data_IF_811767149454
#
_entry.id   IF_811767149454
#
_cell.length_a   1.000
_cell.length_b   1.000
_cell.length_c   1.000
_cell.angle_alpha   90.00
_cell.angle_beta   90.00
_cell.angle_gamma   90.00
#
_symmetry.space_group_name_H-M   'P 1'
#
loop_
_entity.id
_entity.type
_entity.pdbx_description
1 polymer ?
#
# COMPACT_ATOMS: atom_id res chain seq x y z
N UNK A 1 -54.87 18.96 10.20
CA UNK A 1 -53.84 18.65 9.28
C UNK A 1 -52.53 18.87 9.68
N UNK A 2 -51.22 17.86 10.17
CA UNK A 2 -50.78 17.75 10.77
C UNK A 2 -49.43 17.85 9.98
N UNK A 3 -48.43 18.98 9.93
CA UNK A 3 -47.65 18.66 9.25
C UNK A 3 -46.60 17.93 10.35
N UNK A 4 -46.43 16.85 9.88
CA UNK A 4 -44.67 15.93 10.06
C UNK A 4 -43.37 16.97 9.99
N UNK A 5 -42.89 16.97 11.50
CA UNK A 5 -41.59 17.28 11.28
C UNK A 5 -40.49 16.75 10.87
N UNK A 6 -39.48 17.04 9.97
CA UNK A 6 -38.90 16.16 9.28
C UNK A 6 -37.55 15.89 10.17
N UNK A 7 -37.03 14.64 10.74
CA UNK A 7 -36.22 14.56 11.56
C UNK A 7 -34.54 14.55 10.73
N UNK A 8 -33.49 15.26 11.16
CA UNK A 8 -32.30 15.24 10.45
C UNK A 8 -31.99 14.04 10.83
N UNK A 9 -31.30 13.26 9.82
CA UNK A 9 -30.38 12.32 10.31
C UNK A 9 -28.94 13.22 10.87
N UNK A 10 -29.27 12.56 12.38
CA UNK A 10 -27.71 13.18 13.19
C UNK A 10 -26.97 11.52 12.69
N UNK A 11 -25.92 11.85 11.95
CA UNK A 11 -25.15 10.79 11.89
C UNK A 11 -23.69 10.83 12.91
N UNK A 12 -24.41 9.86 14.29
CA UNK A 12 -23.60 9.51 15.47
C UNK A 12 -21.92 9.31 15.24
N UNK A 13 -21.13 10.64 15.01
CA UNK A 13 -19.70 10.12 15.02
C UNK A 13 -19.79 9.72 16.80
N UNK A 14 -20.18 8.69 17.07
CA UNK A 14 -19.66 7.77 18.08
C UNK A 14 -18.00 7.92 18.59
N UNK A 15 -17.52 8.54 19.56
CA UNK A 15 -16.54 8.43 19.94
C UNK A 15 -15.79 7.18 20.80
N UNK A 16 -14.73 7.12 19.62
CA UNK A 16 -14.05 5.38 19.91
C UNK A 16 -14.12 5.04 21.13
N UNK A 17 -14.44 3.81 21.22
CA UNK A 17 -14.24 3.33 23.03
C UNK A 17 -13.06 2.88 23.56
N UNK A 18 -12.70 3.15 24.89
CA UNK A 18 -11.57 3.11 25.18
C UNK A 18 -10.63 1.92 24.78
N UNK A 19 -11.50 0.40 24.33
CA UNK A 19 -10.68 -0.58 23.94
C UNK A 19 -10.23 -0.12 22.51
N UNK A 20 -11.05 0.41 21.69
CA UNK A 20 -10.87 0.91 20.28
C UNK A 20 -9.76 2.33 20.26
N UNK A 21 -9.35 2.71 21.32
CA UNK A 21 -8.18 3.73 21.48
C UNK A 21 -7.39 3.35 21.54
N UNK A 22 -6.93 1.75 22.62
CA UNK A 22 -5.91 1.00 22.92
C UNK A 22 -5.67 0.02 21.97
N UNK A 23 -6.08 -0.69 20.91
CA UNK A 23 -6.45 -1.14 19.77
C UNK A 23 -5.60 -0.14 18.91
N UNK A 24 -5.72 0.97 18.65
CA UNK A 24 -4.96 2.22 17.61
C UNK A 24 -4.11 2.65 18.08
N UNK A 25 -3.86 2.73 19.06
CA UNK A 25 -2.12 3.07 19.98
C UNK A 25 -1.39 2.08 19.68
N UNK A 26 -1.44 1.12 19.50
CA UNK A 26 -0.86 -0.36 19.25
C UNK A 26 -0.31 -0.63 18.05
N UNK A 27 -1.16 0.17 16.72
CA UNK A 27 -1.03 0.23 15.90
C UNK A 27 -0.26 1.18 15.53
N UNK A 28 -0.15 2.37 15.54
CA UNK A 28 0.24 3.66 15.63
C UNK A 28 1.92 3.19 16.32
N UNK A 29 1.79 2.78 17.34
CA UNK A 29 2.72 2.11 18.08
C UNK A 29 4.60 1.25 16.73
N UNK A 30 3.40 0.50 16.29
CA UNK A 30 4.23 -0.72 15.67
C UNK A 30 4.63 0.04 14.32
N UNK A 31 3.72 0.89 13.44
CA UNK A 31 4.28 1.99 12.60
C UNK A 31 5.13 2.98 12.85
N UNK A 32 5.27 3.69 13.84
CA UNK A 32 6.60 4.20 14.09
C UNK A 32 7.61 3.70 14.44
N UNK A 33 7.95 2.56 15.64
CA UNK A 33 8.98 1.69 15.19
C UNK A 33 9.48 0.76 14.02
N UNK A 34 8.74 1.03 13.14
CA UNK A 34 9.21 -0.33 12.24
C UNK A 34 10.10 0.88 11.33
N UNK A 35 10.07 2.72 11.72
CA UNK A 35 11.00 3.20 10.68
C UNK A 35 12.49 3.40 11.03
N UNK A 36 12.66 2.63 12.24
CA UNK A 36 14.69 2.34 13.10
C UNK A 36 14.35 1.03 12.57
N UNK A 37 13.24 0.01 13.13
CA UNK A 37 13.92 -1.70 13.75
C UNK A 37 12.95 -2.11 12.64
N UNK A 38 13.93 -3.29 12.16
CA UNK A 38 13.18 -4.46 12.01
C UNK A 38 11.94 -5.08 12.99
N UNK A 39 10.73 -5.63 12.41
CA UNK A 39 9.74 -6.37 13.35
C UNK A 39 10.67 -7.47 14.05
N UNK A 40 11.75 -8.13 13.51
CA UNK A 40 12.47 -9.42 14.42
C UNK A 40 13.09 -8.81 15.61
N UNK A 41 13.20 -7.51 15.98
CA UNK A 41 14.24 -6.85 16.44
C UNK A 41 13.08 -5.85 17.68
N UNK A 42 11.70 -5.85 17.57
CA UNK A 42 10.75 -5.41 18.39
C UNK A 42 10.47 -6.65 19.15
N UNK A 43 10.33 -6.27 20.58
CA UNK A 43 9.79 -7.10 21.57
C UNK A 43 8.24 -6.80 21.70
N UNK A 44 7.43 -6.93 22.61
CA UNK A 44 6.02 -6.87 22.87
C UNK A 44 5.99 -5.54 23.94
N UNK A 45 7.31 -5.90 24.96
CA UNK A 45 7.81 -5.18 25.90
C UNK A 45 7.79 -3.74 25.30
N UNK A 46 8.44 -3.42 24.25
CA UNK A 46 9.52 -2.01 23.24
C UNK A 46 7.94 -1.66 23.14
N UNK A 47 6.90 -2.43 22.01
CA UNK A 47 5.57 -1.74 21.74
C UNK A 47 4.40 -1.24 22.50
N UNK A 48 4.51 -1.86 23.44
CA UNK A 48 3.74 -1.50 24.59
C UNK A 48 3.92 -0.55 25.24
N UNK A 49 5.40 -0.38 25.96
CA UNK A 49 5.87 0.59 25.87
C UNK A 49 5.88 1.73 25.18
N UNK A 50 6.04 1.77 23.93
CA UNK A 50 5.80 3.13 22.70
C UNK A 50 4.38 3.63 23.17
N UNK A 51 3.40 2.56 23.07
CA UNK A 51 2.25 2.87 22.62
C UNK A 51 1.77 3.32 24.06
N UNK A 52 2.30 3.07 25.26
CA UNK A 52 1.62 3.34 26.88
C UNK A 52 0.19 2.94 26.84
N UNK A 53 0.67 1.22 26.47
CA UNK A 53 -0.21 0.15 26.93
C UNK A 53 0.55 -1.11 28.08
N UNK A 54 -0.55 -1.83 28.84
CA UNK A 54 -0.06 -2.92 29.33
C UNK A 54 0.38 -3.76 28.42
N UNK A 55 1.27 -4.93 28.49
CA UNK A 55 1.39 -5.95 28.36
C UNK A 55 0.41 -7.02 27.81
N UNK A 56 -0.34 -7.16 29.16
CA UNK A 56 -2.09 -7.83 29.39
C UNK A 56 -3.00 -7.19 27.81
N UNK A 57 -2.82 -6.03 28.05
CA UNK A 57 -3.76 -5.43 26.82
C UNK A 57 -3.44 -5.56 25.63
N UNK A 58 -2.26 -5.78 25.35
CA UNK A 58 -1.33 -5.89 24.10
C UNK A 58 -1.75 -7.41 23.72
N UNK A 59 -1.88 -8.30 24.46
CA UNK A 59 -2.24 -10.05 24.30
C UNK A 59 -3.66 -10.37 24.14
N UNK A 60 -4.91 -9.21 24.66
CA UNK A 60 -5.88 -8.78 24.65
C UNK A 60 -6.73 -9.21 22.94
N UNK A 61 -5.68 -7.65 22.49
CA UNK A 61 -5.77 -8.12 20.87
C UNK A 61 -5.18 -8.17 19.91
N UNK A 62 -4.08 -8.69 20.46
CA UNK A 62 -3.31 -9.47 19.38
C UNK A 62 -2.28 -10.59 19.72
N UNK A 63 -3.12 -12.16 19.54
CA UNK A 63 -1.97 -12.75 19.41
C UNK A 63 -0.50 -12.95 19.75
N UNK A 64 0.17 -12.45 18.36
CA UNK A 64 1.52 -12.18 17.92
C UNK A 64 2.07 -10.88 17.79
N UNK A 65 3.51 -10.19 17.52
CA UNK A 65 3.57 -9.13 16.78
C UNK A 65 3.53 -9.31 15.52
N UNK A 66 2.87 -10.62 14.74
CA UNK A 66 3.03 -10.61 13.22
C UNK A 66 1.16 -10.66 13.41
N UNK A 67 0.66 -10.65 13.96
CA UNK A 67 -1.15 -10.18 13.96
C UNK A 67 -1.41 -8.59 14.04
N UNK A 68 -0.49 -8.17 15.02
CA UNK A 68 -0.49 -6.49 15.01
C UNK A 68 -0.22 -5.94 13.90
N UNK A 69 1.31 -6.43 13.42
CA UNK A 69 1.61 -6.08 11.56
C UNK A 69 0.97 -6.16 10.74
N UNK A 70 -0.14 -7.47 10.70
CA UNK A 70 -1.02 -7.60 10.05
C UNK A 70 -2.30 -6.94 10.20
N UNK A 71 -2.60 -6.59 11.15
CA UNK A 71 -3.82 -5.38 11.56
C UNK A 71 -2.93 -4.06 10.90
N UNK A 72 -1.52 -3.50 11.48
CA UNK A 72 -1.26 -2.13 10.70
C UNK A 72 -1.07 -1.86 9.19
N UNK A 73 -1.05 -3.17 8.44
CA UNK A 73 -1.14 -3.10 7.05
C UNK A 73 -2.91 -3.14 6.52
N UNK A 74 -3.58 -4.19 6.97
CA UNK A 74 -5.46 -3.75 6.92
C UNK A 74 -5.33 -2.12 6.92
N UNK A 75 -4.98 -1.39 7.91
CA UNK A 75 -5.31 -0.04 7.54
C UNK A 75 -4.78 0.79 7.11
N UNK A 76 -2.84 0.50 6.71
CA UNK A 76 -2.95 1.50 5.57
C UNK A 76 -3.51 1.17 4.07
N UNK A 77 -3.53 -0.19 4.12
CA UNK A 77 -4.39 -0.71 2.48
C UNK A 77 -6.18 -0.23 2.57
N UNK A 78 -6.81 -0.49 3.82
CA UNK A 78 -8.00 0.38 3.36
C UNK A 78 -7.74 1.73 3.53
N UNK A 79 -6.74 2.69 3.38
CA UNK A 79 -6.35 4.35 3.08
C UNK A 79 -6.16 4.03 1.39
N UNK A 80 -5.46 2.86 1.09
CA UNK A 80 -5.41 2.59 -0.14
C UNK A 80 -6.52 2.70 -1.22
N UNK A 81 -7.10 1.42 -0.09
CA UNK A 81 -8.25 1.26 -1.53
C UNK A 81 -9.68 2.24 -1.48
N UNK A 82 -9.38 2.88 -0.09
CA UNK A 82 -10.64 4.17 0.02
C UNK A 82 -9.75 5.47 -1.13
N UNK A 83 -8.49 5.56 -1.08
CA UNK A 83 -7.93 6.74 -1.85
C UNK A 83 -8.57 6.45 -4.00
N UNK A 84 -9.40 5.21 -4.03
CA UNK A 84 -10.36 5.19 -5.05
C UNK A 84 -9.51 5.58 -6.19
N UNK A 85 -9.34 4.84 -7.25
CA UNK A 85 -8.39 4.19 -8.27
C UNK A 85 -7.58 5.54 -8.76
N UNK A 86 -5.89 5.32 -8.45
CA UNK A 86 -5.46 5.21 -10.21
C UNK A 86 -5.83 5.31 -11.41
N UNK A 87 -7.13 5.39 -11.24
CA UNK A 87 -8.16 5.56 -12.40
C UNK A 87 -8.97 6.67 -12.90
N UNK A 88 -9.78 7.15 -11.34
CA UNK A 88 -10.78 8.70 -11.86
C UNK A 88 -9.90 9.12 -11.84
N UNK A 89 -8.94 9.67 -11.55
CA UNK A 89 -7.92 11.27 -12.21
C UNK A 89 -6.28 10.98 -13.16
N UNK A 90 -6.84 9.46 -13.26
CA UNK A 90 -6.22 9.67 -14.76
C UNK A 90 -6.42 10.63 -16.20
N UNK A 91 -5.46 11.46 -16.52
CA UNK A 91 -5.95 11.67 -17.60
C UNK A 91 -5.66 11.00 -18.56
N UNK A 92 -6.38 10.25 -19.08
CA UNK A 92 -5.95 8.90 -20.33
C UNK A 92 -6.14 9.74 -21.48
N UNK A 93 -6.01 11.11 -21.79
CA UNK A 93 -5.82 12.26 -22.68
C UNK A 93 -3.80 12.64 -22.63
N UNK A 94 -3.51 12.44 -21.54
CA UNK A 94 -2.22 12.94 -21.52
C UNK A 94 -1.19 12.11 -21.94
N UNK A 95 0.17 12.76 -22.40
CA UNK A 95 1.04 11.67 -22.90
C UNK A 95 1.18 10.28 -22.01
N UNK A 96 1.66 9.00 -23.01
CA UNK A 96 2.11 7.74 -22.09
C UNK A 96 2.65 8.00 -21.03
N UNK A 97 4.46 9.01 -21.20
CA UNK A 97 5.27 9.01 -20.28
C UNK A 97 4.97 9.49 -19.34
N UNK A 98 3.89 10.93 -19.32
CA UNK A 98 3.71 11.50 -18.32
C UNK A 98 2.55 10.73 -17.18
N UNK A 99 1.64 9.74 -17.69
CA UNK A 99 0.83 9.72 -17.45
C UNK A 99 1.57 8.13 -16.55
N UNK A 100 2.32 7.47 -16.67
CA UNK A 100 3.41 6.08 -16.24
C UNK A 100 4.25 7.10 -15.04
N UNK A 101 4.66 7.85 -15.58
CA UNK A 101 5.44 8.75 -14.73
C UNK A 101 4.46 9.31 -13.65
N UNK A 102 3.40 9.86 -13.41
CA UNK A 102 2.76 10.13 -12.88
C UNK A 102 2.19 8.99 -11.60
N UNK A 103 1.74 7.76 -12.39
CA UNK A 103 1.34 6.95 -11.06
C UNK A 103 2.62 6.21 -10.73
N UNK A 104 3.95 6.10 -11.53
CA UNK A 104 5.09 5.80 -10.37
C UNK A 104 5.46 6.28 -9.67
N UNK A 105 5.06 7.90 -9.56
CA UNK A 105 5.84 9.14 -8.81
C UNK A 105 4.72 8.57 -7.26
N UNK A 106 3.17 8.59 -7.71
CA UNK A 106 2.80 8.24 -6.44
C UNK A 106 2.94 6.60 -6.10
N UNK A 107 3.05 6.16 -6.42
CA UNK A 107 3.92 5.06 -5.50
C UNK A 107 4.78 4.92 -4.82
N UNK A 108 5.65 5.69 -5.27
CA UNK A 108 6.94 5.62 -4.84
C UNK A 108 6.57 6.37 -4.14
N UNK A 109 6.05 7.62 -3.03
CA UNK A 109 5.84 8.82 -2.16
C UNK A 109 4.79 7.70 -1.20
N UNK A 110 3.72 7.26 -1.67
CA UNK A 110 3.10 5.97 -1.52
C UNK A 110 4.35 5.28 -0.67
N UNK A 111 4.75 4.71 -0.97
CA UNK A 111 5.78 3.25 -0.16
C UNK A 111 6.83 4.31 0.61
N UNK A 112 7.21 5.40 0.05
CA UNK A 112 8.20 5.99 0.93
C UNK A 112 7.58 6.56 2.28
N UNK A 113 6.39 6.85 2.22
CA UNK A 113 5.35 6.99 3.69
C UNK A 113 5.29 6.01 4.51
N UNK A 114 5.06 4.87 4.06
CA UNK A 114 5.08 3.53 4.77
C UNK A 114 6.49 2.80 4.65
N UNK A 115 7.65 3.42 4.10
CA UNK A 115 8.44 2.12 4.13
C UNK A 115 8.61 1.00 4.84
N UNK A 116 8.93 1.68 6.09
CA UNK A 116 9.39 0.37 7.38
C UNK A 116 7.74 -0.31 7.62
N UNK A 117 6.83 -0.41 7.45
CA UNK A 117 5.80 -1.26 7.75
C UNK A 117 5.96 -2.07 6.73
N UNK A 118 6.19 -1.41 5.12
CA UNK A 118 6.18 -2.11 3.80
C UNK A 118 7.37 -3.28 3.80
N UNK A 119 8.27 -2.89 4.63
CA UNK A 119 9.46 -3.50 4.75
C UNK A 119 9.52 -5.07 5.31
N UNK A 120 8.78 -3.88 6.50
CA UNK A 120 8.82 -5.53 7.38
C UNK A 120 7.66 -6.22 7.29
N UNK A 121 6.09 -6.33 6.80
CA UNK A 121 5.75 -6.96 5.73
C UNK A 121 5.94 -7.96 4.92
N UNK A 122 7.08 -7.24 3.90
CA UNK A 122 7.58 -8.35 3.03
C UNK A 122 8.83 -9.36 3.27
N UNK A 123 9.41 -8.87 4.85
CA UNK A 123 10.26 -10.19 5.10
C UNK A 123 9.81 -10.95 6.12
N UNK A 124 8.63 -10.58 6.89
CA UNK A 124 7.35 -11.71 7.47
C UNK A 124 6.93 -12.64 7.00
N UNK A 125 6.68 -12.03 5.31
CA UNK A 125 5.99 -13.40 4.91
C UNK A 125 6.52 -14.82 4.86
N UNK A 126 7.47 -14.74 4.97
CA UNK A 126 8.13 -16.50 5.15
C UNK A 126 8.40 -16.71 6.28
N UNK A 127 7.58 -15.99 7.53
CA UNK A 127 7.88 -16.34 8.73
C UNK A 127 6.20 -16.33 9.47
N UNK A 128 4.97 -16.06 8.64
CA UNK A 128 4.26 -16.14 9.05
C UNK A 128 2.86 -15.78 7.80
N UNK A 129 1.77 -17.02 7.69
CA UNK A 129 0.96 -17.13 6.54
C UNK A 129 0.02 -16.35 6.86
N UNK A 130 -0.53 -15.73 7.52
CA UNK A 130 -1.63 -14.49 7.80
C UNK A 130 -0.88 -13.40 6.81
N UNK A 131 0.36 -12.80 7.03
CA UNK A 131 0.69 -11.92 6.66
C UNK A 131 1.12 -12.31 4.62
N UNK A 132 1.82 -13.72 4.78
CA UNK A 132 1.90 -14.04 3.34
C UNK A 132 0.33 -13.96 1.93
N UNK A 133 -0.66 -14.68 3.29
CA UNK A 133 -1.75 -14.17 2.13
C UNK A 133 -2.33 -13.04 2.45
N UNK A 134 -1.95 -12.53 2.98
CA UNK A 134 -2.93 -10.98 3.07
C UNK A 134 -1.47 -10.16 1.48
N UNK A 135 -0.72 -10.17 1.94
CA UNK A 135 0.80 -9.67 0.54
C UNK A 135 0.25 -10.16 -0.85
N UNK A 136 -0.09 -11.59 -0.52
CA UNK A 136 -0.34 -12.52 -1.99
C UNK A 136 -2.10 -11.54 -2.44
N UNK A 137 -3.07 -11.34 -1.68
CA UNK A 137 -4.16 -10.82 -2.45
C UNK A 137 -3.96 -9.77 -2.36
N UNK A 138 -3.24 -8.89 -2.05
CA UNK A 138 -2.97 -7.39 -2.32
C UNK A 138 -2.41 -7.20 -4.02
N UNK A 139 -1.06 -7.89 -3.67
CA UNK A 139 -0.51 -8.20 -4.98
C UNK A 139 -1.58 -8.73 -6.15
N UNK A 140 -2.47 -9.38 -6.08
CA UNK A 140 -3.24 -10.22 -6.78
C UNK A 140 -4.28 -8.90 -7.26
N UNK A 141 -4.61 -8.10 -6.58
CA UNK A 141 -5.73 -7.58 -6.54
C UNK A 141 -5.23 -5.99 -7.27
N UNK A 142 -3.92 -5.67 -7.15
CA UNK A 142 -3.19 -4.56 -7.45
C UNK A 142 -3.13 -4.89 -9.25
N UNK A 143 -2.10 -6.24 -9.23
CA UNK A 143 -2.18 -6.60 -10.39
C UNK A 143 -3.43 -6.88 -11.67
N UNK A 144 -4.47 -6.84 -11.05
CA UNK A 144 -6.07 -7.21 -11.30
C UNK A 144 -6.09 -5.56 -11.93
N UNK A 145 -6.42 -4.55 -11.42
CA UNK A 145 -6.63 -3.13 -11.31
C UNK A 145 -5.45 -2.90 -12.49
N UNK A 146 -4.32 -3.13 -12.73
CA UNK A 146 -3.83 -2.42 -13.46
C UNK A 146 -4.03 -3.64 -14.87
N UNK A 147 -4.15 -5.08 -14.78
CA UNK A 147 -4.56 -5.46 -16.07
C UNK A 147 -6.06 -4.85 -16.55
N UNK A 148 -6.73 -4.40 -15.86
CA UNK A 148 -7.67 -3.98 -16.38
C UNK A 148 -7.87 -2.41 -16.94
N UNK A 149 -7.09 -1.50 -16.69
CA UNK A 149 -6.37 -0.23 -17.15
C UNK A 149 -5.83 -0.44 -18.87
N UNK A 150 -5.18 -1.59 -18.84
CA UNK A 150 -4.22 -2.13 -19.70
C UNK A 150 -5.04 -2.85 -20.98
N UNK A 151 -6.14 -3.62 -20.66
CA UNK A 151 -6.84 -4.19 -21.23
C UNK A 151 -7.59 -2.93 -21.73
N UNK A 152 -8.08 -2.38 -21.43
CA UNK A 152 -9.12 -1.09 -22.09
C UNK A 152 -8.15 -0.24 -22.92
N UNK A 153 -6.85 0.35 -22.43
CA UNK A 153 -5.66 1.05 -23.36
C UNK A 153 -5.44 -0.18 -24.70
N UNK A 154 -5.79 -1.07 -24.52
CA UNK A 154 -5.37 -2.25 -25.81
C UNK A 154 -6.19 -2.65 -26.61
N UNK A 155 -7.73 -2.16 -26.32
CA UNK A 155 -8.80 -2.47 -27.16
C UNK A 155 -9.02 -1.25 -28.02
N UNK A 156 -8.66 0.22 -27.09
CA UNK A 156 -8.16 1.34 -28.12
C UNK A 156 -6.66 1.44 -28.95
N UNK A 157 -6.34 0.32 -29.29
CA UNK A 157 -4.95 0.59 -29.66
C UNK A 157 -3.60 1.23 -29.25
N UNK A 158 -4.20 1.46 -27.99
CA UNK A 158 -3.13 2.77 -27.68
C UNK A 158 -1.92 2.04 -26.85
N UNK A 159 -2.29 0.50 -26.82
CA UNK A 159 -0.79 0.32 -26.02
C UNK A 159 -0.50 -1.28 -27.16
N UNK A 160 1.09 -1.33 -26.50
CA UNK A 160 1.12 -2.91 -27.26
C UNK A 160 2.00 -3.43 -26.16
N UNK A 161 1.63 -4.10 -25.49
CA UNK A 161 2.56 -4.69 -24.13
C UNK A 161 3.49 -5.98 -24.90
N UNK A 162 4.44 -5.86 -24.09
CA UNK A 162 5.78 -6.45 -24.32
C UNK A 162 5.23 -8.69 -24.44
N UNK A 163 4.03 -8.68 -23.23
CA UNK A 163 3.82 -9.81 -23.55
C UNK A 163 2.20 -10.35 -23.62
N UNK A 164 1.54 -11.22 -24.36
CA UNK A 164 0.72 -11.62 -24.53
C UNK A 164 -0.09 -12.32 -22.59
N UNK A 165 1.00 -12.72 -22.21
CA UNK A 165 0.08 -13.18 -20.36
C UNK A 165 0.10 -11.74 -20.21
N UNK A 166 -0.57 -10.79 -19.80
CA UNK A 166 -0.84 -9.20 -19.27
C UNK A 166 -0.77 -9.24 -17.90
N UNK A 167 -1.43 -10.68 -17.47
CA UNK A 167 -1.53 -10.39 -15.66
C UNK A 167 0.33 -11.35 -15.56
N UNK A 168 1.12 -11.88 -16.07
CA UNK A 168 2.48 -12.38 -16.19
C UNK A 168 3.71 -11.29 -16.16
N UNK A 169 3.24 -10.51 -17.23
CA UNK A 169 3.77 -9.24 -17.01
C UNK A 169 3.90 -8.16 -15.83
N UNK A 170 2.41 -7.95 -15.89
CA UNK A 170 2.44 -6.75 -14.91
C UNK A 170 3.03 -7.36 -13.62
N UNK A 171 2.65 -8.88 -12.92
CA UNK A 171 3.16 -9.34 -11.92
C UNK A 171 4.48 -9.20 -11.71
N UNK A 172 5.77 -9.70 -12.83
CA UNK A 172 6.81 -9.40 -12.92
C UNK A 172 7.47 -8.00 -12.71
N UNK A 173 6.75 -6.85 -13.27
CA UNK A 173 6.89 -5.44 -13.33
C UNK A 173 6.16 -4.68 -11.89
N UNK A 174 5.67 -5.35 -11.51
CA UNK A 174 5.12 -5.12 -9.53
C UNK A 174 6.45 -5.62 -8.69
N UNK A 175 6.53 -6.87 -8.82
CA UNK A 175 7.74 -7.54 -8.41
C UNK A 175 9.33 -6.84 -8.44
N UNK A 176 9.75 -6.29 -9.66
CA UNK A 176 10.88 -5.27 -10.05
C UNK A 176 10.57 -4.17 -9.04
N UNK A 177 9.57 -3.39 -9.21
CA UNK A 177 9.47 -2.22 -8.66
C UNK A 177 8.96 -2.11 -6.94
N UNK A 178 8.61 -3.46 -6.28
CA UNK A 178 8.97 -3.44 -4.90
C UNK A 178 9.82 -3.45 -4.19
N UNK A 179 10.57 -5.04 -5.16
CA UNK A 179 12.05 -4.68 -5.02
C UNK A 179 13.34 -3.68 -5.16
N UNK A 180 13.03 -2.64 -6.05
CA UNK A 180 13.81 -1.56 -6.23
C UNK A 180 13.25 -0.33 -4.86
N UNK A 181 12.27 -0.32 -4.27
CA UNK A 181 11.67 0.16 -3.51
C UNK A 181 11.76 -0.05 -2.11
N UNK A 182 11.67 -1.49 -2.16
CA UNK A 182 13.08 -1.49 -0.60
C UNK A 182 13.86 -1.87 -0.13
N UNK A 183 14.84 -1.83 -1.53
CA UNK A 183 16.22 -1.54 -1.73
C UNK A 183 16.56 0.11 -1.83
N UNK A 184 15.99 0.93 -2.32
CA UNK A 184 16.16 2.27 -1.93
C UNK A 184 15.32 3.35 -1.46
N UNK A 185 14.38 2.38 -0.82
CA UNK A 185 13.20 3.77 0.10
C UNK A 185 13.72 4.00 1.10
N UNK A 186 14.19 3.48 2.07
CA UNK A 186 14.31 3.81 3.03
C UNK A 186 14.89 5.04 3.67
N UNK A 187 15.95 5.34 3.07
CA UNK A 187 16.77 6.83 3.58
C UNK A 187 16.67 7.24 2.05
N UNK A 188 16.42 7.63 0.63
CA UNK A 188 16.03 8.30 -0.12
C UNK A 188 15.70 9.22 0.03
N UNK A 189 16.53 10.07 -0.33
CA UNK A 189 16.17 11.72 -0.27
C UNK A 189 15.26 11.94 -1.56
N UNK A 190 14.67 13.33 -1.92
CA UNK A 190 14.13 13.95 -3.18
C UNK A 190 14.87 13.12 -4.41
N UNK A 191 15.82 13.47 -4.46
CA UNK A 191 16.82 13.31 -5.46
C UNK A 191 16.92 11.82 -6.10
N UNK A 192 17.23 11.39 -4.63
CA UNK A 192 16.89 9.62 -4.92
C UNK A 192 15.75 9.07 -5.00
N UNK A 193 14.86 9.75 -4.65
CA UNK A 193 13.65 9.24 -4.98
C UNK A 193 13.15 9.53 -6.71
N UNK A 194 13.11 10.89 -6.83
CA UNK A 194 13.36 10.93 -8.58
C UNK A 194 13.71 10.02 -8.97
N UNK A 195 14.94 9.85 -9.01
CA UNK A 195 16.24 8.84 -9.93
C UNK A 195 15.32 7.32 -9.99
N UNK A 196 14.23 6.94 -8.92
CA UNK A 196 13.88 5.55 -8.61
C UNK A 196 12.74 6.21 -9.56
N UNK A 197 12.11 6.85 -9.55
CA UNK A 197 10.81 7.30 -10.33
C UNK A 197 10.99 7.09 -11.75
N UNK A 198 12.36 7.67 -12.14
CA UNK A 198 12.38 7.66 -13.90
C UNK A 198 12.74 6.39 -14.11
N UNK A 199 13.55 5.70 -13.14
CA UNK A 199 14.02 4.01 -13.81
C UNK A 199 12.63 3.41 -14.08
N UNK A 200 11.72 3.12 -12.96
CA UNK A 200 10.82 2.54 -13.17
C UNK A 200 9.74 2.77 -13.64
N UNK A 201 9.81 4.21 -13.78
CA UNK A 201 8.52 4.75 -15.37
C UNK A 201 9.33 4.75 -16.52
N UNK A 202 10.31 4.37 -16.78
CA UNK A 202 10.96 4.03 -18.09
C UNK A 202 10.83 2.61 -18.46
N UNK A 203 11.20 1.56 -17.79
CA UNK A 203 10.75 -0.12 -17.71
C UNK A 203 9.35 0.01 -17.62
N UNK A 204 8.12 0.09 -17.27
CA UNK A 204 6.97 0.51 -17.28
C UNK A 204 6.49 0.87 -18.49
N UNK A 205 6.96 2.00 -19.08
CA UNK A 205 6.79 2.64 -20.37
C UNK A 205 6.87 1.57 -21.38
N UNK A 206 8.39 1.35 -21.32
CA UNK A 206 9.09 0.79 -22.47
C UNK A 206 8.25 -0.74 -22.64
N UNK A 207 8.04 -1.49 -21.38
CA UNK A 207 7.43 -2.53 -21.42
C UNK A 207 5.83 -3.27 -21.77
N UNK A 208 5.25 -2.00 -21.25
CA UNK A 208 3.51 -1.54 -22.09
C UNK A 208 3.71 -0.91 -22.98
N UNK A 209 4.15 0.17 -23.41
CA UNK A 209 3.45 0.57 -24.62
C UNK A 209 4.09 0.54 -26.04
N UNK A 210 5.38 -0.66 -25.51
CA UNK A 210 6.02 -0.99 -27.23
C UNK A 210 7.14 0.22 -27.36
N UNK A 211 7.30 1.31 -27.10
CA UNK A 211 8.29 2.17 -27.09
C UNK A 211 9.79 1.87 -27.35
N UNK A 212 10.17 1.61 -28.40
CA UNK A 212 11.75 1.72 -28.45
C UNK A 212 11.83 2.58 -28.67
N UNK A 213 13.07 2.61 -27.31
CA UNK A 213 14.26 3.72 -27.44
C UNK A 213 14.95 4.33 -28.31
#
# INVERSE_FOLDING_TARGET
MSETEIGRPSGDRRAPGRGELQRARLVGAVQELLCDHSLAELSVLQITRHAGVTRSAFYFYFESKYALLAAAMDQVWARFAAARPLLDGLDLTSAPSDLTRQITRDAVEIWHQHHGLLAAVVEARSSDAQIARQWSDLTTQTTGQICQVLNLLQSAGKVKPASEDLPGLVSALMGMTVWTLLERGATADASQREEVVDVISAVWLAAVWGVRW
#
